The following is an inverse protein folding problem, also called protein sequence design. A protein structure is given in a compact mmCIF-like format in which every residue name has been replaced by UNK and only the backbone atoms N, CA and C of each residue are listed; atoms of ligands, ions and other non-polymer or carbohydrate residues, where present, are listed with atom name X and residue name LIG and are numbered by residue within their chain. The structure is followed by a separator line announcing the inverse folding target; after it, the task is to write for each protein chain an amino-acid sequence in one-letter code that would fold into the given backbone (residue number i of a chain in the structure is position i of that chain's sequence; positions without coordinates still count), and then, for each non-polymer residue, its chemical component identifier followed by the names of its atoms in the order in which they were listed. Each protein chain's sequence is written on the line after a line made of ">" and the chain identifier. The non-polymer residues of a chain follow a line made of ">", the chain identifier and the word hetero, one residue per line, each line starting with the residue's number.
data_IF_372064743731
#
_entry.id   IF_372064743731
#
_cell.length_a   1.000
_cell.length_b   1.000
_cell.length_c   1.000
_cell.angle_alpha   90.00
_cell.angle_beta   90.00
_cell.angle_gamma   90.00
#
_symmetry.space_group_name_H-M   'P 1'
#
loop_
_entity.id
_entity.type
_entity.pdbx_description
1 polymer ?
#
# COMPACT_ATOMS: atom_id res chain seq x y z
N UNK A 1 12.42 -26.79 -15.56
CA UNK A 1 11.00 -25.81 -15.49
C UNK A 1 11.85 -24.45 -14.67
N UNK A 2 10.94 -23.29 -15.71
CA UNK A 2 11.48 -22.01 -15.17
C UNK A 2 10.71 -21.24 -14.03
N UNK A 3 10.96 -21.06 -13.18
CA UNK A 3 9.68 -20.13 -12.19
C UNK A 3 9.53 -18.90 -12.85
N UNK A 4 7.89 -18.65 -13.13
CA UNK A 4 7.47 -17.72 -13.30
C UNK A 4 7.45 -16.73 -12.14
N UNK A 5 8.51 -15.95 -11.82
CA UNK A 5 8.74 -14.66 -10.69
C UNK A 5 8.17 -13.60 -11.29
N UNK A 6 6.85 -13.01 -11.79
CA UNK A 6 6.66 -11.74 -11.80
C UNK A 6 5.57 -11.45 -11.36
N UNK A 7 5.69 -11.00 -9.94
CA UNK A 7 5.21 -10.08 -9.04
C UNK A 7 5.43 -8.40 -9.89
N UNK A 8 4.16 -7.78 -10.11
CA UNK A 8 4.26 -6.28 -9.95
C UNK A 8 4.36 -5.75 -9.01
N UNK A 9 5.23 -4.62 -8.62
CA UNK A 9 5.06 -4.15 -7.76
C UNK A 9 4.37 -2.08 -8.47
N UNK A 10 3.89 -1.82 -7.56
CA UNK A 10 2.99 -0.41 -8.07
C UNK A 10 3.62 0.69 -6.76
N UNK A 11 3.62 1.41 -7.11
CA UNK A 11 4.20 2.74 -6.58
C UNK A 11 3.50 3.80 -6.31
N UNK A 12 3.04 3.78 -5.09
CA UNK A 12 1.76 5.30 -4.72
C UNK A 12 2.94 6.38 -3.88
N UNK A 13 2.38 7.70 -4.47
CA UNK A 13 3.02 8.70 -4.11
C UNK A 13 2.34 9.10 -3.45
N UNK A 14 1.30 9.97 -3.88
CA UNK A 14 -0.08 10.76 -3.67
C UNK A 14 -1.51 10.39 -3.40
N UNK A 15 -1.86 10.92 -2.03
CA UNK A 15 -3.15 10.89 -2.00
C UNK A 15 -4.00 11.14 -2.74
N UNK A 16 -5.33 10.64 -2.69
CA UNK A 16 -6.33 11.05 -3.24
C UNK A 16 -7.84 9.59 -2.90
N UNK A 17 -8.97 10.12 -3.01
CA UNK A 17 -10.17 9.53 -2.61
C UNK A 17 -10.80 8.82 -4.13
N UNK A 18 -10.13 9.10 -4.96
CA UNK A 18 -10.18 8.75 -6.51
C UNK A 18 -9.70 7.47 -6.16
N UNK A 19 -10.26 6.37 -7.17
CA UNK A 19 -9.98 5.07 -7.07
C UNK A 19 -8.45 4.67 -8.10
N UNK A 20 -7.99 4.43 -7.58
CA UNK A 20 -6.41 4.11 -8.30
C UNK A 20 -6.54 2.92 -9.20
N UNK A 21 -7.24 1.56 -8.95
CA UNK A 21 -7.48 0.99 -9.87
C UNK A 21 -8.74 0.47 -9.17
N UNK A 22 -9.75 -0.35 -10.30
CA UNK A 22 -11.10 -0.99 -9.95
C UNK A 22 -10.90 -2.16 -9.75
N UNK A 23 -10.18 -2.92 -11.04
CA UNK A 23 -10.16 -4.14 -10.94
C UNK A 23 -9.99 -5.34 -9.64
N UNK A 24 -10.22 -6.87 -9.66
CA UNK A 24 -9.54 -7.45 -8.16
C UNK A 24 -8.10 -7.27 -8.19
N UNK A 25 -7.34 -7.39 -7.33
CA UNK A 25 -6.38 -7.48 -7.08
C UNK A 25 -5.79 -8.37 -5.92
N UNK A 26 -4.50 -9.10 -5.80
CA UNK A 26 -4.15 -9.79 -4.68
C UNK A 26 -2.75 -8.97 -4.02
N UNK A 27 -2.80 -8.58 -3.32
CA UNK A 27 -1.67 -8.00 -2.39
C UNK A 27 -0.87 -8.81 -1.70
N UNK A 28 0.10 -9.54 -1.76
CA UNK A 28 1.46 -10.06 -1.30
C UNK A 28 1.89 -9.24 -0.46
N UNK A 29 2.23 -7.75 -0.16
CA UNK A 29 3.48 -7.56 0.24
C UNK A 29 2.97 -5.58 0.08
N UNK A 30 3.21 -5.18 1.72
CA UNK A 30 3.15 -3.62 1.50
C UNK A 30 4.66 -3.05 2.25
N UNK A 31 5.12 -2.25 1.52
CA UNK A 31 6.39 -1.37 1.89
C UNK A 31 5.57 0.02 2.20
N UNK A 32 6.10 1.02 3.46
CA UNK A 32 5.76 2.92 3.34
C UNK A 32 7.42 3.08 3.90
N UNK A 33 7.88 3.83 2.56
CA UNK A 33 9.18 4.22 2.58
C UNK A 33 9.25 5.75 3.16
N UNK A 34 9.95 5.91 3.76
CA UNK A 34 10.54 7.54 4.07
C UNK A 34 9.14 8.57 4.46
N UNK A 35 8.39 8.83 5.59
CA UNK A 35 7.35 9.20 6.27
C UNK A 35 8.34 10.28 7.02
N UNK A 36 7.82 10.91 6.06
CA UNK A 36 9.20 12.45 6.84
C UNK A 36 8.85 12.76 8.69
N UNK A 37 7.61 13.04 9.00
CA UNK A 37 7.27 13.18 10.65
C UNK A 37 6.99 11.63 11.45
N UNK A 38 6.84 11.57 12.49
CA UNK A 38 6.64 10.99 13.26
C UNK A 38 5.10 11.43 13.43
N UNK A 39 3.89 10.54 13.24
CA UNK A 39 2.30 10.64 13.30
C UNK A 39 1.82 11.04 12.00
N UNK A 40 2.99 10.75 10.86
CA UNK A 40 2.64 10.60 9.61
C UNK A 40 1.85 9.05 9.39
N UNK A 41 0.69 9.52 8.76
CA UNK A 41 -0.44 8.25 8.72
C UNK A 41 -0.79 7.55 6.86
N UNK A 42 -0.70 7.01 7.05
CA UNK A 42 -1.09 6.03 5.44
C UNK A 42 -2.13 5.16 5.74
N UNK A 43 -3.25 5.40 4.92
CA UNK A 43 -4.71 4.65 5.41
C UNK A 43 -5.14 4.00 3.47
N UNK A 44 -4.83 2.78 3.28
CA UNK A 44 -4.73 2.02 2.24
C UNK A 44 -6.08 1.11 2.12
N UNK A 45 -6.91 0.95 1.67
CA UNK A 45 -8.73 0.92 1.53
C UNK A 45 -9.10 0.12 0.17
N UNK A 46 -9.77 -1.02 -0.27
CA UNK A 46 -10.26 -1.16 -0.88
C UNK A 46 -11.49 -0.13 -1.20
N UNK A 47 -12.11 -0.62 -3.08
CA UNK A 47 -13.45 0.40 -2.72
C UNK A 47 -14.61 0.26 -2.82
N UNK A 48 -14.41 -0.72 -1.63
CA UNK A 48 -15.63 -1.01 -0.95
C UNK A 48 -15.52 -0.32 0.64
N UNK A 49 -14.09 0.36 1.25
CA UNK A 49 -13.69 1.04 2.26
C UNK A 49 -13.41 -0.06 3.33
N UNK A 50 -12.56 -1.27 2.90
CA UNK A 50 -12.51 -2.31 3.74
C UNK A 50 -10.35 -1.95 3.89
N UNK A 51 -10.43 -1.64 5.13
CA UNK A 51 -8.87 -0.97 5.24
C UNK A 51 -8.18 -2.56 4.80
N UNK A 52 -7.05 -2.14 3.96
CA UNK A 52 -5.60 -3.01 3.22
C UNK A 52 -4.69 -2.68 4.48
N UNK A 53 -4.49 -1.13 4.63
CA UNK A 53 -3.02 -0.53 5.04
C UNK A 53 -3.83 0.42 6.43
N UNK A 54 -3.50 0.29 7.17
CA UNK A 54 -4.16 1.02 7.94
C UNK A 54 -2.65 1.60 9.04
N UNK A 55 -1.59 2.46 9.51
CA UNK A 55 -0.71 2.28 9.41
C UNK A 55 -0.31 3.86 9.77
N UNK A 56 0.55 4.02 11.08
CA UNK A 56 1.18 5.50 11.81
C UNK A 56 2.77 5.35 11.97
N UNK A 57 3.41 6.70 11.09
CA UNK A 57 5.12 6.56 11.12
C UNK A 57 5.20 6.78 13.16
N UNK A 58 5.74 5.99 13.33
CA UNK A 58 6.64 5.77 15.16
C UNK A 58 8.00 7.20 14.69
N UNK A 59 8.29 6.62 13.69
CA UNK A 59 9.80 7.46 13.67
C UNK A 59 9.68 8.45 11.87
N UNK A 60 10.70 9.26 12.18
CA UNK A 60 11.16 9.96 10.93
C UNK A 60 12.06 9.15 9.88
N UNK A 61 11.80 8.77 8.67
CA UNK A 61 12.68 8.74 7.81
C UNK A 61 12.76 7.37 8.04
N UNK A 62 12.23 6.56 8.39
CA UNK A 62 12.24 5.10 8.68
C UNK A 62 11.29 4.60 7.63
N UNK A 63 12.22 3.19 7.07
CA UNK A 63 11.37 2.27 6.18
C UNK A 63 10.63 1.35 6.79
N UNK A 64 9.06 1.34 6.99
CA UNK A 64 8.80 0.26 7.09
C UNK A 64 7.96 -0.95 6.82
N UNK A 65 8.01 -2.17 6.59
CA UNK A 65 7.04 -3.50 6.32
C UNK A 65 6.42 -3.96 7.04
N UNK A 66 5.21 -4.02 5.86
CA UNK A 66 3.31 -4.55 6.56
C UNK A 66 3.61 -5.81 5.99
N UNK A 67 3.90 -7.18 6.45
CA UNK A 67 3.41 -8.12 5.85
C UNK A 67 1.84 -8.40 6.11
N UNK A 68 0.88 -7.91 5.22
CA UNK A 68 -0.39 -8.29 4.76
C UNK A 68 -0.20 -10.12 4.60
N UNK A 69 -1.05 -10.31 4.89
CA UNK A 69 -1.89 -11.50 4.27
C UNK A 69 -2.22 -11.91 3.12
N UNK A 70 -1.70 -12.18 2.28
CA UNK A 70 -1.96 -12.42 0.70
C UNK A 70 -3.68 -12.45 0.89
N UNK A 71 -4.23 -11.27 0.40
CA UNK A 71 -5.73 -11.47 0.30
C UNK A 71 -6.09 -10.79 -1.28
N UNK A 72 -7.38 -11.30 -1.76
CA UNK A 72 -7.47 -10.71 -2.66
C UNK A 72 -8.47 -9.15 -2.25
N UNK A 73 -8.45 -7.92 -2.99
CA UNK A 73 -9.14 -6.67 -2.55
C UNK A 73 -9.93 -6.87 -4.22
N UNK A 74 -11.23 -5.71 -3.95
CA UNK A 74 -11.40 -5.53 -4.63
C UNK A 74 -11.26 -3.63 -5.19
N UNK A 75 -10.86 -3.05 -6.24
CA UNK A 75 -9.65 -2.41 -6.10
C UNK A 75 -8.72 -1.46 -5.31
N UNK A 76 -8.83 -0.42 -5.30
CA UNK A 76 -7.89 0.42 -4.45
C UNK A 76 -8.03 1.51 -4.34
N UNK A 77 -7.79 2.55 -3.02
CA UNK A 77 -7.33 3.67 -2.83
C UNK A 77 -6.51 3.99 -1.96
N UNK A 78 -5.61 4.93 -2.37
CA UNK A 78 -4.74 5.63 -1.20
C UNK A 78 -5.59 6.83 -0.21
N UNK A 79 -6.58 6.83 0.82
CA UNK A 79 -7.03 7.43 1.02
C UNK A 79 -6.27 8.99 1.87
N UNK A 80 -5.19 8.57 2.49
CA UNK A 80 -4.71 9.31 2.84
C UNK A 80 -3.12 8.63 3.00
N UNK A 81 -2.55 9.44 2.44
CA UNK A 81 -0.68 9.57 2.69
C UNK A 81 -0.25 10.99 3.24
N UNK A 82 0.36 10.73 4.12
CA UNK A 82 0.66 12.15 5.45
C UNK A 82 2.38 12.17 4.36
N UNK A 83 2.71 11.45 4.23
CA UNK A 83 4.27 11.77 3.55
C UNK A 83 4.83 10.16 3.03
N UNK A 84 6.01 10.39 2.13
CA UNK A 84 7.13 9.20 1.83
C UNK A 84 5.86 8.80 0.56
N UNK A 85 6.64 6.86 0.39
CA UNK A 85 5.75 6.27 -1.14
C UNK A 85 5.59 4.97 -0.61
N UNK A 86 4.20 4.37 -0.77
CA UNK A 86 3.84 2.85 -0.46
C UNK A 86 4.48 2.01 -1.63
N UNK A 87 4.53 1.01 -1.61
CA UNK A 87 5.07 0.17 -2.65
C UNK A 87 3.95 -1.16 -2.34
N UNK A 88 3.11 -1.16 -3.42
CA UNK A 88 2.26 -2.71 -3.44
C UNK A 88 3.04 -3.86 -4.65
N UNK A 89 3.33 -4.81 -3.53
CA UNK A 89 3.66 -6.40 -4.45
C UNK A 89 2.53 -7.05 -4.62
N UNK A 90 2.13 -7.43 -5.61
CA UNK A 90 0.80 -7.83 -6.22
C UNK A 90 1.50 -9.28 -7.10
N UNK A 91 0.51 -10.17 -6.80
CA UNK A 91 0.98 -11.79 -7.12
C UNK A 91 0.05 -12.68 -7.04
#
# INVERSE_FOLDING_TARGET
>A
MANVLKGRVWTLDTAGAANIYTGWVKIVLIYWFNPSASGDVVLLQDINGRPILDARAEANNGSQVFRVEPQWYQGLQLQTLGSGTVQLHIG
#
